data_IF_436320469043
#
_entry.id   IF_436320469043
#
_cell.length_a   1.000
_cell.length_b   1.000
_cell.length_c   1.000
_cell.angle_alpha   90.00
_cell.angle_beta   90.00
_cell.angle_gamma   90.00
#
_symmetry.space_group_name_H-M   'P 1'
#
loop_
_entity.id
_entity.type
_entity.pdbx_description
1 polymer ?
#
# COMPACT_ATOMS: atom_id res chain seq x y z
N UNK A 1 -20.40 -12.29 -19.59
CA UNK A 1 -18.79 -11.53 -19.50
C UNK A 1 -18.21 -11.09 -17.74
N UNK A 2 -17.17 -11.12 -17.60
CA UNK A 2 -16.17 -10.47 -16.73
C UNK A 2 -16.69 -9.21 -16.47
N UNK A 3 -16.81 -8.24 -15.43
CA UNK A 3 -16.90 -6.93 -15.73
C UNK A 3 -15.45 -6.64 -14.89
N UNK A 4 -14.74 -5.96 -15.18
CA UNK A 4 -13.48 -5.47 -15.00
C UNK A 4 -13.70 -4.42 -13.90
N UNK A 5 -13.31 -4.87 -13.21
CA UNK A 5 -12.68 -3.51 -12.04
C UNK A 5 -11.57 -2.36 -11.99
N UNK A 6 -12.18 -0.96 -12.37
CA UNK A 6 -11.29 -0.15 -12.66
C UNK A 6 -10.74 0.42 -11.29
N UNK A 7 -10.17 0.99 -10.80
CA UNK A 7 -9.53 2.11 -9.60
C UNK A 7 -8.88 3.09 -9.80
N UNK A 8 -9.35 4.17 -9.83
CA UNK A 8 -8.38 5.83 -9.90
C UNK A 8 -8.62 6.50 -8.32
N UNK A 9 -7.47 7.24 -8.68
CA UNK A 9 -7.28 7.81 -7.27
C UNK A 9 -7.88 9.40 -7.59
N UNK A 10 -8.93 9.71 -6.71
CA UNK A 10 -9.07 10.90 -6.84
C UNK A 10 -8.89 12.25 -6.15
N UNK A 11 -8.32 13.44 -6.32
CA UNK A 11 -7.57 14.04 -5.41
C UNK A 11 -8.68 15.66 -5.02
N UNK A 12 -8.53 16.45 -4.14
CA UNK A 12 -9.51 17.69 -3.75
C UNK A 12 -10.90 16.87 -2.85
N UNK A 13 -11.02 15.69 -2.90
CA UNK A 13 -12.17 15.76 -2.23
C UNK A 13 -12.05 15.75 -0.07
N UNK A 14 -12.97 16.33 0.30
CA UNK A 14 -12.84 16.69 1.71
C UNK A 14 -14.19 16.44 2.37
N UNK A 15 -15.06 16.25 1.61
CA UNK A 15 -16.69 16.24 2.44
C UNK A 15 -17.28 15.19 1.93
N UNK A 16 -18.09 13.93 2.30
CA UNK A 16 -19.23 13.39 2.20
C UNK A 16 -19.94 13.98 0.74
N UNK A 17 -20.34 15.00 0.54
CA UNK A 17 -21.04 16.01 -0.78
C UNK A 17 -20.42 15.92 -1.85
N UNK A 18 -18.73 15.75 -1.55
CA UNK A 18 -17.76 15.26 -2.78
C UNK A 18 -17.63 14.27 -3.05
N UNK A 19 -17.88 13.45 -2.85
CA UNK A 19 -18.12 11.63 -2.84
C UNK A 19 -18.96 11.61 -3.88
N UNK A 20 -20.29 12.08 -3.29
CA UNK A 20 -21.69 11.84 -4.26
C UNK A 20 -20.88 12.66 -5.82
N UNK A 21 -20.63 13.90 -5.64
CA UNK A 21 -20.35 14.97 -7.19
C UNK A 21 -19.80 13.83 -7.67
N UNK A 22 -18.47 13.05 -7.38
CA UNK A 22 -17.57 12.28 -8.10
C UNK A 22 -18.25 10.97 -8.79
N UNK A 23 -19.04 9.96 -7.77
CA UNK A 23 -19.84 9.60 -8.08
C UNK A 23 -20.76 9.79 -9.48
N UNK A 24 -21.77 10.72 -9.26
CA UNK A 24 -22.08 11.01 -10.14
C UNK A 24 -21.56 11.73 -12.10
N UNK A 25 -20.54 12.01 -11.60
CA UNK A 25 -19.54 12.30 -12.62
C UNK A 25 -19.39 11.47 -13.53
N UNK A 26 -18.69 9.90 -12.79
CA UNK A 26 -18.58 8.74 -13.31
C UNK A 26 -19.45 8.09 -13.71
N UNK A 27 -20.54 8.19 -13.62
CA UNK A 27 -21.44 7.61 -14.06
C UNK A 27 -22.37 8.05 -14.93
N UNK A 28 -21.99 8.80 -15.58
CA UNK A 28 -22.20 9.51 -16.80
C UNK A 28 -21.12 9.52 -17.70
N UNK A 29 -20.17 8.60 -17.60
CA UNK A 29 -19.23 7.90 -18.71
C UNK A 29 -20.06 6.42 -19.63
N UNK A 30 -20.06 6.19 -20.84
CA UNK A 30 -20.38 5.61 -20.99
C UNK A 30 -19.69 4.16 -20.74
N UNK A 31 -20.06 2.98 -20.17
CA UNK A 31 -19.15 1.55 -19.41
C UNK A 31 -18.89 1.33 -18.22
N UNK A 32 -19.60 2.84 -18.02
CA UNK A 32 -19.37 3.00 -15.94
C UNK A 32 -20.24 2.41 -15.76
N UNK A 33 -20.19 0.98 -14.23
CA UNK A 33 -21.46 1.00 -13.64
C UNK A 33 -20.77 0.94 -11.92
N UNK A 34 -21.72 1.24 -11.42
CA UNK A 34 -21.25 1.47 -9.79
C UNK A 34 -20.11 1.59 -8.87
N UNK A 35 -19.84 2.96 -9.34
CA UNK A 35 -18.89 3.70 -9.09
C UNK A 35 -18.75 4.01 -7.70
N UNK A 36 -18.51 3.62 -6.53
CA UNK A 36 -17.84 3.76 -5.20
C UNK A 36 -16.81 4.79 -5.01
N UNK A 37 -17.13 5.79 -4.65
CA UNK A 37 -15.73 6.67 -4.05
C UNK A 37 -15.38 6.55 -2.86
N UNK A 38 -14.13 6.03 -2.03
CA UNK A 38 -13.98 5.91 -0.67
C UNK A 38 -13.37 7.65 -0.61
N UNK A 39 -13.42 8.16 0.33
CA UNK A 39 -12.94 9.49 0.93
C UNK A 39 -11.83 8.80 1.85
N UNK A 40 -11.35 8.43 2.57
CA UNK A 40 -10.42 7.48 3.43
C UNK A 40 -9.26 7.29 2.47
N UNK A 41 -9.30 6.64 1.29
CA UNK A 41 -8.40 6.15 0.68
C UNK A 41 -8.10 7.16 -0.90
N UNK A 42 -9.41 8.04 -0.82
CA UNK A 42 -9.28 8.90 -2.48
C UNK A 42 -9.50 8.38 -2.92
N UNK A 43 -9.86 6.66 -2.99
CA UNK A 43 -9.99 5.90 -4.70
C UNK A 43 -11.13 5.87 -5.38
N UNK A 44 -11.81 6.26 -6.51
CA UNK A 44 -12.66 5.99 -7.21
C UNK A 44 -12.86 4.34 -7.89
N UNK A 45 -13.83 3.23 -7.65
CA UNK A 45 -13.84 2.02 -8.18
C UNK A 45 -15.40 2.00 -9.16
N UNK A 46 -15.08 1.71 -10.10
CA UNK A 46 -16.41 1.10 -10.71
C UNK A 46 -16.07 -0.13 -11.58
N UNK A 47 -17.18 -0.88 -11.90
CA UNK A 47 -17.05 -1.91 -12.81
C UNK A 47 -17.52 -1.23 -14.22
N UNK A 48 -16.48 -2.39 -15.09
CA UNK A 48 -16.76 -1.89 -16.84
C UNK A 48 -17.32 -2.81 -17.37
N UNK A 49 -18.29 -2.60 -17.91
CA UNK A 49 -19.04 -3.32 -18.90
C UNK A 49 -18.93 -3.38 -20.76
N UNK A 50 -18.19 -1.88 -20.68
CA UNK A 50 -17.93 -1.84 -22.34
C UNK A 50 -16.66 -1.21 -22.47
N UNK A 51 -15.18 -1.12 -23.00
CA UNK A 51 -14.59 0.27 -23.33
C UNK A 51 -14.44 0.87 -23.00
N UNK A 52 -13.76 1.79 -21.70
CA UNK A 52 -14.75 3.24 -21.36
C UNK A 52 -13.12 4.19 -22.34
N UNK A 53 -13.58 5.02 -22.43
CA UNK A 53 -12.97 5.96 -22.69
C UNK A 53 -12.14 7.42 -21.81
N UNK A 54 -11.19 6.17 -21.31
CA UNK A 54 -10.31 7.18 -19.67
C UNK A 54 -10.09 8.41 -20.14
N UNK A 55 -10.24 9.17 -20.73
CA UNK A 55 -9.87 10.86 -21.31
C UNK A 55 -11.51 11.81 -20.77
N UNK A 56 -12.75 10.90 -21.34
CA UNK A 56 -13.78 11.52 -20.77
C UNK A 56 -14.37 11.41 -19.76
N UNK A 57 -13.49 10.51 -18.49
CA UNK A 57 -13.68 10.18 -17.70
C UNK A 57 -12.92 11.21 -16.70
N UNK A 58 -11.80 11.44 -16.98
CA UNK A 58 -10.47 12.63 -16.61
C UNK A 58 -11.53 14.26 -16.79
N UNK A 59 -11.89 14.39 -18.21
CA UNK A 59 -12.57 15.37 -18.16
C UNK A 59 -13.75 16.24 -17.67
N UNK A 60 -14.77 14.83 -17.89
CA UNK A 60 -15.86 14.90 -16.78
C UNK A 60 -15.48 15.44 -14.96
N UNK A 61 -14.54 14.36 -14.16
CA UNK A 61 -13.94 14.77 -12.96
C UNK A 61 -13.27 16.23 -12.79
N UNK A 62 -12.33 16.60 -13.82
CA UNK A 62 -12.22 17.94 -13.82
C UNK A 62 -13.09 18.73 -14.06
N UNK A 63 -14.21 18.66 -14.82
CA UNK A 63 -15.22 19.51 -14.47
C UNK A 63 -16.17 19.65 -13.76
N UNK A 64 -15.75 18.73 -12.85
CA UNK A 64 -17.12 18.53 -11.23
C UNK A 64 -15.83 19.23 -10.16
N UNK A 65 -14.34 19.72 -10.64
CA UNK A 65 -13.80 20.61 -9.55
C UNK A 65 -12.83 19.16 -9.00
N UNK A 66 -12.33 18.32 -9.15
CA UNK A 66 -11.73 17.12 -9.20
C UNK A 66 -10.27 16.58 -9.75
N UNK A 67 -9.30 16.28 -9.30
CA UNK A 67 -8.44 15.76 -10.17
C UNK A 67 -8.13 14.55 -9.80
N UNK A 68 -8.18 13.44 -11.13
CA UNK A 68 -8.85 11.81 -11.39
C UNK A 68 -7.01 11.32 -11.57
N UNK A 69 -6.85 10.37 -11.38
CA UNK A 69 -5.43 9.53 -12.23
C UNK A 69 -5.30 7.87 -11.53
N UNK A 70 -4.96 7.28 -12.85
CA UNK A 70 -5.02 5.89 -12.88
C UNK A 70 -4.46 5.45 -11.20
N UNK A 71 -5.13 4.56 -10.69
CA UNK A 71 -4.82 3.73 -9.40
C UNK A 71 -3.45 2.79 -9.83
N UNK A 72 -1.85 3.14 -9.58
CA UNK A 72 -1.12 2.07 -10.16
C UNK A 72 -1.10 1.10 -8.77
N UNK A 73 -1.40 -0.29 -9.27
CA UNK A 73 -1.55 -1.57 -8.53
C UNK A 73 -0.23 -1.90 -7.72
N UNK A 74 0.61 -1.44 -7.31
CA UNK A 74 2.21 -1.30 -6.91
C UNK A 74 1.59 -2.55 -5.84
N UNK A 75 2.64 -2.96 -5.97
CA UNK A 75 3.13 -4.90 -4.95
C UNK A 75 4.24 -4.71 -4.66
N UNK A 76 4.57 -5.13 -3.61
CA UNK A 76 5.88 -5.23 -2.94
C UNK A 76 6.50 -6.70 -2.94
N UNK A 77 7.70 -6.60 -3.27
CA UNK A 77 8.24 -8.02 -3.43
C UNK A 77 9.60 -7.89 -2.61
N UNK A 78 9.78 -8.51 -1.85
CA UNK A 78 11.44 -9.36 -1.12
C UNK A 78 12.15 -10.12 -2.05
N UNK A 79 13.24 -9.38 -2.84
CA UNK A 79 13.84 -10.73 -3.62
C UNK A 79 15.56 -10.83 -2.94
N UNK A 80 15.62 -11.91 -2.40
CA UNK A 80 17.02 -11.96 -2.30
C UNK A 80 17.94 -12.13 -3.14
N UNK A 81 19.26 -11.63 -2.77
CA UNK A 81 20.13 -11.56 -4.03
C UNK A 81 21.59 -12.43 -3.28
N UNK A 82 21.97 -13.37 -4.02
CA UNK A 82 23.49 -13.90 -3.91
C UNK A 82 24.69 -12.83 -4.69
N UNK A 83 25.82 -13.13 -4.11
CA UNK A 83 27.20 -12.60 -4.56
C UNK A 83 27.27 -11.02 -4.50
N UNK A 84 26.90 -10.60 -3.86
CA UNK A 84 26.65 -9.14 -3.24
C UNK A 84 27.73 -9.23 -2.03
N UNK A 85 28.92 -8.20 -2.00
CA UNK A 85 30.24 -8.20 -1.57
C UNK A 85 30.77 -7.21 -0.91
N UNK A 86 29.96 -5.92 -1.72
CA UNK A 86 30.05 -4.51 -0.92
C UNK A 86 29.30 -3.46 -1.72
N UNK A 87 29.15 -2.66 -0.85
CA UNK A 87 27.95 -1.54 -1.67
C UNK A 87 28.28 -1.08 -3.04
N UNK A 88 28.94 -0.98 -3.74
CA UNK A 88 29.02 -1.12 -4.73
C UNK A 88 28.24 -2.02 -5.75
N UNK A 89 27.93 -3.30 -5.41
CA UNK A 89 27.27 -4.61 -5.74
C UNK A 89 25.82 -3.70 -5.53
N UNK A 90 24.97 -3.07 -4.76
CA UNK A 90 23.80 -2.80 -3.93
C UNK A 90 23.73 -1.78 -4.97
N UNK A 91 24.28 -0.69 -5.31
CA UNK A 91 24.02 0.16 -6.32
C UNK A 91 23.83 -0.41 -7.75
N UNK A 92 25.02 -1.54 -8.24
CA UNK A 92 24.92 -1.91 -9.22
C UNK A 92 23.40 -2.63 -9.38
N UNK A 93 22.33 -3.31 -9.01
CA UNK A 93 21.44 -4.22 -8.45
C UNK A 93 20.64 -3.31 -8.67
N UNK A 94 20.49 -1.80 -7.91
CA UNK A 94 19.26 -1.36 -7.65
C UNK A 94 19.10 -0.31 -9.06
N UNK A 95 20.17 -0.02 -9.69
CA UNK A 95 20.52 0.78 -10.98
C UNK A 95 19.95 -0.48 -12.32
N UNK A 96 20.13 -1.61 -11.85
CA UNK A 96 19.62 -2.32 -12.80
C UNK A 96 18.29 -2.72 -12.66
N UNK A 97 17.74 -2.86 -11.42
CA UNK A 97 15.69 -2.88 -11.34
C UNK A 97 15.16 -1.42 -11.98
N UNK A 98 15.61 -0.36 -11.47
CA UNK A 98 15.38 0.62 -11.59
C UNK A 98 14.88 1.41 -13.06
N UNK A 99 15.78 0.33 -13.90
CA UNK A 99 15.79 0.91 -15.40
C UNK A 99 14.81 0.34 -16.58
N UNK A 100 13.69 -0.92 -15.26
CA UNK A 100 12.94 -1.81 -15.97
C UNK A 100 11.54 -0.77 -15.43
N UNK A 101 10.83 -0.11 -16.92
CA UNK A 101 9.31 0.02 -16.89
C UNK A 101 8.45 -0.28 -15.66
N UNK A 102 7.77 0.10 -15.10
CA UNK A 102 6.90 -0.08 -14.26
C UNK A 102 7.29 -0.43 -12.43
N UNK A 103 8.69 0.17 -12.48
CA UNK A 103 9.42 -0.09 -11.26
C UNK A 103 9.21 1.12 -10.16
N UNK A 104 8.50 1.35 -9.26
CA UNK A 104 8.33 2.57 -8.12
C UNK A 104 9.86 2.83 -7.34
N UNK A 105 9.74 1.60 -6.57
CA UNK A 105 11.06 2.07 -5.93
C UNK A 105 11.55 0.87 -5.49
N UNK A 106 13.31 0.94 -5.11
CA UNK A 106 13.60 -0.37 -5.20
C UNK A 106 14.72 -0.21 -3.88
N UNK A 107 15.06 -0.85 -2.74
CA UNK A 107 16.42 -0.46 -1.69
C UNK A 107 16.54 -1.84 -1.42
N UNK A 108 17.96 -1.86 -1.59
CA UNK A 108 18.60 -2.74 -1.56
C UNK A 108 19.61 -3.01 0.05
N UNK A 109 19.41 -4.25 0.82
CA UNK A 109 19.82 -4.41 1.61
C UNK A 109 21.05 -5.22 1.78
N UNK A 110 21.86 -4.97 2.24
CA UNK A 110 23.80 -5.88 1.99
C UNK A 110 23.45 -6.59 3.19
N UNK A 111 23.13 -6.21 4.19
CA UNK A 111 23.49 -7.08 5.78
C UNK A 111 22.18 -8.35 5.66
N UNK A 112 20.83 -7.99 5.11
CA UNK A 112 19.91 -9.03 4.95
C UNK A 112 20.23 -9.63 3.27
N UNK A 113 20.91 -9.45 2.51
CA UNK A 113 21.14 -10.23 0.97
C UNK A 113 19.83 -9.84 0.49
N UNK A 114 18.76 -8.67 0.93
CA UNK A 114 17.31 -9.01 -0.27
C UNK A 114 17.17 -7.49 -0.54
N UNK A 115 16.41 -7.20 -1.71
CA UNK A 115 16.09 -6.29 -2.27
C UNK A 115 14.69 -6.12 -1.90
N UNK A 116 14.10 -5.19 -1.27
CA UNK A 116 12.84 -4.55 -1.29
C UNK A 116 12.54 -3.54 -2.55
N UNK A 117 11.13 -4.51 -3.53
CA UNK A 117 11.26 -4.06 -4.73
C UNK A 117 9.45 -3.49 -4.50
N UNK A 118 9.24 -2.30 -5.08
CA UNK A 118 7.55 -1.95 -5.55
C UNK A 118 7.44 -1.63 -6.82
N UNK A 119 6.63 -2.89 -7.53
CA UNK A 119 6.31 -2.90 -9.03
C UNK A 119 5.02 -2.72 -9.40
N UNK A 120 4.82 -2.28 -10.45
CA UNK A 120 3.39 -2.46 -10.95
C UNK A 120 3.17 -3.93 -12.03
N UNK A 121 2.49 -4.50 -11.33
CA UNK A 121 2.50 -6.01 -12.04
C UNK A 121 1.40 -6.33 -13.77
N UNK A 122 1.42 -4.74 -13.69
CA UNK A 122 0.81 -5.00 -14.94
C UNK A 122 1.50 -4.21 -16.51
N UNK A 123 2.88 -3.31 -16.14
CA UNK A 123 3.76 -3.23 -16.97
C UNK A 123 4.87 -4.38 -16.51
N UNK A 124 5.39 -4.68 -15.36
CA UNK A 124 6.22 -5.58 -15.28
C UNK A 124 6.22 -6.70 -14.16
N UNK A 125 6.66 -8.08 -14.94
CA UNK A 125 6.48 -9.22 -14.13
C UNK A 125 8.03 -9.12 -13.50
N UNK A 126 7.89 -10.33 -12.23
CA UNK A 126 9.02 -10.62 -11.43
C UNK A 126 9.63 -11.70 -11.98
N UNK A 127 9.91 -11.93 -12.66
CA UNK A 127 10.73 -12.90 -14.28
C UNK A 127 11.30 -11.82 -14.57
N UNK A 128 10.82 -10.83 -15.10
CA UNK A 128 11.84 -9.59 -15.87
C UNK A 128 12.84 -9.04 -14.62
N UNK A 129 12.18 -8.96 -13.67
CA UNK A 129 13.19 -8.05 -12.36
C UNK A 129 14.09 -8.60 -12.02
N UNK A 130 13.73 -10.71 -12.09
CA UNK A 130 15.11 -11.55 -11.75
C UNK A 130 15.96 -11.44 -12.83
N UNK A 131 15.63 -11.38 -14.12
CA UNK A 131 16.63 -11.53 -15.53
C UNK A 131 17.10 -10.50 -15.65
N UNK A 132 17.09 -8.97 -15.11
CA UNK A 132 17.50 -7.89 -14.35
C UNK A 132 18.86 -7.63 -13.60
N UNK A 133 18.65 -8.69 -12.62
CA UNK A 133 19.46 -9.00 -11.51
C UNK A 133 20.61 -9.82 -11.97
N UNK A 134 19.83 -10.61 -12.24
CA UNK A 134 20.92 -12.19 -13.49
C UNK A 134 21.89 -11.39 -14.50
N UNK A 135 21.22 -10.89 -15.39
CA UNK A 135 22.00 -9.61 -16.48
C UNK A 135 23.19 -9.21 -15.54
N UNK A 136 23.32 -8.58 -14.36
CA UNK A 136 24.59 -7.75 -14.16
C UNK A 136 25.19 -8.59 -13.04
N UNK A 137 24.93 -10.16 -12.94
CA UNK A 137 26.21 -11.34 -12.34
C UNK A 137 25.62 -11.61 -11.34
N UNK A 138 24.66 -11.69 -10.81
CA UNK A 138 24.29 -12.13 -9.40
C UNK A 138 22.94 -13.04 -9.55
N UNK A 139 22.58 -13.57 -8.02
CA UNK A 139 21.74 -14.70 -8.29
C UNK A 139 20.36 -14.51 -7.95
N UNK A 140 19.15 -14.49 -8.38
CA UNK A 140 17.77 -14.10 -7.60
C UNK A 140 16.78 -15.32 -7.65
N UNK A 141 17.13 -15.35 -5.92
CA UNK A 141 16.56 -17.03 -5.49
C UNK A 141 14.97 -16.84 -4.90
N UNK A 142 15.18 -16.40 -3.87
CA UNK A 142 13.68 -16.76 -3.16
C UNK A 142 12.52 -15.23 -3.44
N UNK A 143 11.31 -14.71 -3.98
CA UNK A 143 10.67 -13.71 -3.52
C UNK A 143 9.88 -14.37 -2.56
N UNK A 144 9.56 -13.30 -1.38
CA UNK A 144 8.54 -12.99 -0.52
C UNK A 144 7.60 -12.02 -1.33
N UNK A 145 6.42 -12.25 -1.63
CA UNK A 145 5.55 -11.57 -2.07
C UNK A 145 5.18 -10.60 -0.78
N UNK A 146 4.90 -10.03 0.05
CA UNK A 146 4.16 -9.21 0.98
C UNK A 146 3.74 -8.03 0.33
N UNK A 147 1.99 -8.13 0.39
CA UNK A 147 0.88 -7.93 0.26
C UNK A 147 0.52 -6.89 1.47
N UNK A 148 1.60 -5.45 1.78
CA UNK A 148 1.44 -4.56 3.00
C UNK A 148 0.19 -3.60 2.36
N UNK A 149 -0.93 -3.76 2.95
CA UNK A 149 -1.58 -3.01 3.88
C UNK A 149 -0.79 -2.36 4.84
N UNK A 150 -0.78 -0.87 4.71
CA UNK A 150 0.52 -0.11 5.66
C UNK A 150 0.25 -0.14 6.91
N UNK A 151 -0.17 -1.08 7.56
CA UNK A 151 -0.60 -0.77 9.01
C UNK A 151 0.23 -2.01 10.14
N UNK A 152 0.75 -2.83 9.44
CA UNK A 152 1.51 -3.43 10.66
C UNK A 152 2.70 -2.96 11.36
N UNK A 153 3.96 -2.47 10.53
CA UNK A 153 4.98 -1.85 11.21
C UNK A 153 4.73 -0.91 11.76
N UNK A 154 3.37 0.44 12.11
CA UNK A 154 3.18 1.19 12.92
C UNK A 154 2.47 0.57 14.18
N UNK A 155 1.93 -1.17 14.28
CA UNK A 155 1.02 -1.90 15.39
C UNK A 155 2.21 -2.04 16.03
N UNK A 156 3.51 -2.88 15.45
CA UNK A 156 4.24 -3.14 16.87
C UNK A 156 5.36 -2.19 17.62
N UNK A 157 5.18 -0.87 16.79
CA UNK A 157 6.17 0.03 17.82
C UNK A 157 5.02 0.37 18.64
N UNK A 158 3.47 0.85 18.48
CA UNK A 158 2.77 1.28 19.35
C UNK A 158 1.90 0.28 20.60
N UNK A 159 1.95 -1.55 20.20
CA UNK A 159 1.99 -2.04 21.10
C UNK A 159 2.62 -2.11 22.13
N UNK A 160 3.76 -2.18 21.76
CA UNK A 160 4.91 -2.54 23.23
C UNK A 160 4.85 -1.25 24.14
N UNK A 161 4.17 -0.20 24.01
CA UNK A 161 4.22 1.07 24.69
C UNK A 161 3.09 0.81 25.56
N UNK A 162 1.90 0.53 25.16
CA UNK A 162 0.46 0.46 26.11
C UNK A 162 1.20 -0.81 26.81
N UNK A 163 1.25 -2.07 27.05
CA UNK A 163 1.37 -2.62 27.69
C UNK A 163 2.42 -2.68 29.09
N UNK A 164 3.44 -1.77 28.53
CA UNK A 164 4.47 -1.03 29.65
C UNK A 164 3.72 -0.54 30.68
N UNK A 165 2.90 0.41 30.27
CA UNK A 165 2.04 1.59 31.04
C UNK A 165 0.84 1.16 31.66
N UNK A 166 0.44 -0.40 31.17
CA UNK A 166 -0.43 -0.67 31.79
C UNK A 166 0.02 -1.70 32.86
N UNK A 167 0.77 -2.43 32.26
CA UNK A 167 1.89 -2.80 33.88
C UNK A 167 1.78 -1.96 34.72
N UNK A 168 2.62 -0.69 34.47
CA UNK A 168 3.04 0.10 35.81
C UNK A 168 1.53 0.63 36.69
N UNK A 169 0.29 1.04 35.87
CA UNK A 169 -0.70 1.26 36.03
C UNK A 169 -1.32 0.31 37.04
N UNK A 170 -1.29 -1.16 36.97
CA UNK A 170 -1.59 -1.94 37.89
C UNK A 170 -1.33 -2.14 39.16
N UNK A 171 0.08 -1.96 39.26
CA UNK A 171 0.62 -1.48 40.20
C UNK A 171 0.29 -0.82 41.60
N UNK A 172 -0.11 0.42 41.09
CA UNK A 172 -0.29 1.08 42.39
C UNK A 172 -2.04 1.36 42.11
N UNK A 173 -3.04 0.84 41.71
CA UNK A 173 -4.26 0.39 41.36
C UNK A 173 -4.32 -0.35 42.26
N UNK A 174 -4.22 -1.89 42.26
CA UNK A 174 -4.96 -2.44 42.83
C UNK A 174 -4.06 -2.93 44.75
N UNK A 175 -3.24 -2.20 45.21
CA UNK A 175 -3.17 -1.83 46.28
C UNK A 175 -4.28 -1.38 47.03
N UNK A 176 -4.59 -0.06 46.37
CA UNK A 176 -5.67 0.78 46.58
C UNK A 176 -6.78 -0.17 46.57
N UNK A 177 -7.09 -0.83 44.96
CA UNK A 177 -8.58 -1.56 45.05
C UNK A 177 -8.14 -2.39 46.73
N UNK A 178 -7.54 -3.10 46.80
CA UNK A 178 -7.36 -4.20 48.31
C UNK A 178 -7.61 -3.57 49.22
N UNK A 179 -7.13 -2.02 49.62
CA UNK A 179 -7.35 -1.77 51.20
C UNK A 179 -9.00 -1.32 50.91
N UNK A 180 -9.37 -0.59 49.55
CA UNK A 180 -11.12 -0.34 49.29
C UNK A 180 -11.94 -1.62 49.70
N UNK A 181 -11.62 -2.60 49.36
CA UNK A 181 -12.19 -3.65 49.43
C UNK A 181 -12.06 -4.28 51.23
N UNK A 182 -11.07 -4.25 51.79
CA UNK A 182 -10.53 -4.44 53.42
C UNK A 182 -11.44 -4.06 54.05
N UNK A 183 -11.92 -2.70 53.86
CA UNK A 183 -13.15 -1.85 54.80
C UNK A 183 -14.34 -2.79 54.42
N UNK A 184 -15.09 -3.04 53.41
CA UNK A 184 -15.92 -3.88 53.52
C UNK A 184 -16.52 -5.31 53.87
N UNK A 185 -15.47 -6.09 54.04
CA UNK A 185 -15.08 -7.05 54.51
C UNK A 185 -15.12 -7.28 55.99
N UNK A 186 -14.73 -6.27 57.36
CA UNK A 186 -14.81 -5.75 58.16
C UNK A 186 -13.67 -6.46 59.08
N UNK A 187 -12.50 -6.39 58.91
CA UNK A 187 -11.18 -6.99 59.50
C UNK A 187 -10.83 -5.10 59.74
#
# INVERSE_FOLDING_TARGET
>A
MMAEKKEFIVKGMTCASCVSAVEKAALKVEGVKNPVVSLATERLVFEVETPIDESELVERIKKAGYEIEKSKKLRKISLEIEGMTCASCVSAVEKAVNKLDGINSVSVNLTTEKAAIEYDPSLVRIADIKKAVEKNGYKAKSVTTKTYDRDSERREAVTRSYRRKFLFSSIFALPLLLVAMAHMFGI
#
